data_IF_123857507182
#
_entry.id   IF_123857507182
#
_cell.length_a   1.000
_cell.length_b   1.000
_cell.length_c   1.000
_cell.angle_alpha   90.00
_cell.angle_beta   90.00
_cell.angle_gamma   90.00
#
_symmetry.space_group_name_H-M   'P 1'
#
loop_
_entity.id
_entity.type
_entity.pdbx_description
1 polymer ?
#
# COMPACT_ATOMS: atom_id res chain seq x y z
N UNK A 1 4.59 -7.07 -10.60
CA UNK A 1 5.98 -6.75 -11.33
C UNK A 1 5.77 -6.82 -12.45
N UNK A 2 5.00 -7.41 -13.30
CA UNK A 2 4.71 -7.35 -14.72
C UNK A 2 4.16 -5.90 -14.91
N UNK A 3 3.13 -5.34 -14.52
CA UNK A 3 2.19 -4.46 -14.38
C UNK A 3 2.88 -2.84 -14.07
N UNK A 4 3.88 -3.14 -13.25
CA UNK A 4 4.97 -2.05 -12.99
C UNK A 4 6.08 -1.58 -14.01
N UNK A 5 6.51 -2.82 -14.35
CA UNK A 5 7.46 -2.89 -15.31
C UNK A 5 6.49 -1.87 -16.70
N UNK A 6 5.55 -2.69 -16.94
CA UNK A 6 4.89 -1.81 -18.07
C UNK A 6 4.45 -0.14 -18.21
N UNK A 7 4.10 -0.53 -17.31
CA UNK A 7 3.73 1.23 -16.63
C UNK A 7 5.20 2.09 -16.50
N UNK A 8 5.89 1.46 -15.74
CA UNK A 8 7.25 2.45 -15.42
C UNK A 8 7.98 2.30 -16.82
N UNK A 9 8.47 1.68 -17.52
CA UNK A 9 9.65 1.38 -18.68
C UNK A 9 8.41 1.79 -20.24
N UNK A 10 7.28 0.58 -20.15
CA UNK A 10 7.10 0.42 -21.56
C UNK A 10 5.98 1.73 -21.84
N UNK A 11 5.16 1.93 -21.15
CA UNK A 11 3.97 3.06 -21.28
C UNK A 11 4.73 4.42 -21.24
N UNK A 12 5.82 4.65 -21.11
CA UNK A 12 6.20 6.30 -20.87
C UNK A 12 5.24 7.29 -19.78
N UNK A 13 4.05 6.41 -19.21
CA UNK A 13 3.41 7.65 -18.60
C UNK A 13 4.16 7.33 -16.88
N UNK A 14 4.81 6.50 -16.72
CA UNK A 14 5.27 6.79 -15.56
C UNK A 14 7.00 7.05 -16.28
N UNK A 15 7.62 8.28 -16.02
CA UNK A 15 8.76 8.76 -16.47
C UNK A 15 9.94 7.92 -16.18
N UNK A 16 10.95 8.04 -16.82
CA UNK A 16 12.75 7.67 -16.20
C UNK A 16 13.28 9.05 -15.53
N UNK A 17 14.46 8.04 -15.08
CA UNK A 17 15.12 9.08 -14.37
C UNK A 17 15.54 10.26 -15.54
N UNK A 18 16.19 10.35 -16.96
CA UNK A 18 16.02 10.85 -18.21
C UNK A 18 14.93 11.65 -18.51
N UNK A 19 13.71 11.70 -17.84
CA UNK A 19 12.40 11.95 -18.35
C UNK A 19 12.61 13.54 -18.10
N UNK A 20 12.11 14.95 -19.17
CA UNK A 20 12.47 16.61 -18.70
C UNK A 20 11.51 16.73 -17.61
N UNK A 21 12.21 17.48 -16.66
CA UNK A 21 11.51 17.74 -15.64
C UNK A 21 10.30 18.85 -16.41
N UNK A 22 9.17 18.76 -15.42
CA UNK A 22 7.66 19.92 -15.91
C UNK A 22 7.28 18.75 -17.19
N UNK A 23 7.08 17.67 -17.71
CA UNK A 23 6.44 16.60 -18.20
C UNK A 23 5.58 16.02 -17.30
N UNK A 24 4.50 15.74 -17.95
CA UNK A 24 3.81 14.60 -17.18
C UNK A 24 4.37 13.33 -16.76
N UNK A 25 5.48 12.93 -17.54
CA UNK A 25 5.99 11.89 -16.94
C UNK A 25 6.97 11.92 -15.97
N UNK A 26 7.39 13.20 -16.42
CA UNK A 26 8.56 13.63 -14.97
C UNK A 26 8.10 13.92 -13.74
N UNK A 27 6.71 14.36 -13.43
CA UNK A 27 5.76 14.28 -12.34
C UNK A 27 4.99 13.61 -12.10
N UNK A 28 4.94 12.15 -12.78
CA UNK A 28 5.27 11.06 -12.00
C UNK A 28 5.85 10.23 -11.78
N UNK A 29 7.32 10.28 -12.27
CA UNK A 29 8.33 10.21 -11.90
C UNK A 29 8.73 10.30 -10.58
N UNK A 30 8.68 12.02 -10.58
CA UNK A 30 8.83 12.88 -8.95
C UNK A 30 8.14 11.90 -7.68
N UNK A 31 6.73 11.91 -8.14
CA UNK A 31 5.78 11.68 -7.39
C UNK A 31 6.54 9.91 -6.53
N UNK A 32 6.67 9.53 -8.00
CA UNK A 32 6.92 7.44 -7.25
C UNK A 32 8.35 7.88 -6.64
N UNK A 33 9.34 8.51 -6.78
CA UNK A 33 10.55 8.73 -5.98
C UNK A 33 10.21 9.09 -4.39
N UNK A 34 9.29 10.30 -4.30
CA UNK A 34 8.84 10.79 -3.09
C UNK A 34 8.04 9.42 -2.34
N UNK A 35 7.56 8.24 -2.81
CA UNK A 35 6.65 6.88 -2.47
C UNK A 35 7.90 6.36 -1.89
N UNK A 36 8.84 6.22 -2.93
CA UNK A 36 9.84 4.99 -2.37
C UNK A 36 10.62 5.20 -1.49
N UNK A 37 11.11 6.95 -1.16
CA UNK A 37 12.06 7.50 -0.25
C UNK A 37 11.15 7.12 1.25
N UNK A 38 9.77 7.55 1.37
CA UNK A 38 8.98 7.40 2.51
C UNK A 38 8.72 5.68 2.75
N UNK A 39 9.02 4.88 2.12
CA UNK A 39 8.67 3.57 2.07
C UNK A 39 9.57 2.79 2.18
N UNK A 40 10.72 3.32 1.83
CA UNK A 40 12.05 2.39 1.49
C UNK A 40 13.19 2.29 2.19
N UNK A 41 13.56 4.20 2.39
CA UNK A 41 15.13 4.57 2.41
C UNK A 41 15.57 4.55 3.62
N UNK A 42 14.30 5.68 4.15
CA UNK A 42 14.51 6.11 6.02
C UNK A 42 13.86 5.64 7.16
N UNK A 43 12.75 4.22 6.93
CA UNK A 43 11.91 4.27 8.05
C UNK A 43 12.73 2.75 8.82
N UNK A 44 12.08 3.06 9.64
CA UNK A 44 12.52 2.11 10.72
C UNK A 44 11.48 0.71 11.10
N UNK A 45 12.16 -0.60 10.92
CA UNK A 45 11.71 -1.11 11.57
C UNK A 45 10.11 -1.75 11.94
N UNK A 46 10.14 -0.94 13.26
CA UNK A 46 8.44 -0.27 14.04
C UNK A 46 7.76 0.28 13.62
N UNK A 47 8.33 1.19 12.92
CA UNK A 47 7.59 2.75 12.32
C UNK A 47 6.98 1.73 10.64
N UNK A 48 7.52 0.54 9.69
CA UNK A 48 7.16 0.21 9.07
C UNK A 48 6.02 -0.72 9.67
N UNK A 49 6.09 -1.71 10.71
CA UNK A 49 5.34 -2.60 11.36
C UNK A 49 3.60 -1.66 11.73
N UNK A 50 3.97 -0.69 12.74
CA UNK A 50 2.79 0.27 13.09
C UNK A 50 1.87 0.72 11.83
N UNK A 51 2.73 1.41 10.78
CA UNK A 51 1.56 1.38 9.48
C UNK A 51 1.21 0.53 8.87
N UNK A 52 1.34 -0.52 8.60
CA UNK A 52 1.32 -1.64 8.34
C UNK A 52 0.00 -2.35 9.43
N UNK A 53 0.11 -2.48 10.27
CA UNK A 53 -0.93 -2.40 11.42
C UNK A 53 -2.29 -1.73 11.12
N UNK A 54 -2.08 -0.53 10.93
CA UNK A 54 -2.93 0.79 10.92
C UNK A 54 -3.72 0.56 9.33
N UNK A 55 -2.97 0.01 8.59
CA UNK A 55 -3.33 -0.21 6.92
C UNK A 55 -4.28 -1.40 7.55
N UNK A 56 -4.29 -1.94 7.48
CA UNK A 56 -4.80 -3.62 7.46
C UNK A 56 -6.15 -3.65 8.12
N UNK A 57 -6.19 -2.35 9.63
CA UNK A 57 -7.44 -2.61 9.95
C UNK A 57 -8.36 -1.66 9.56
N UNK A 58 -8.18 -0.57 8.80
CA UNK A 58 -8.94 0.35 7.73
C UNK A 58 -9.32 -0.89 6.79
N UNK A 59 -7.89 -1.29 6.08
CA UNK A 59 -9.15 -2.46 5.15
C UNK A 59 -10.28 -3.46 5.34
N UNK A 60 -9.52 -4.40 6.80
CA UNK A 60 -10.47 -4.78 7.45
C UNK A 60 -11.90 -3.95 7.95
N UNK A 61 -12.24 -2.60 8.37
CA UNK A 61 -12.88 -2.18 8.78
C UNK A 61 -14.64 -1.73 7.35
N UNK A 62 -13.47 -1.54 6.39
CA UNK A 62 -13.66 -1.24 4.92
C UNK A 62 -14.87 -2.33 4.51
N UNK A 63 -13.77 -3.23 4.38
CA UNK A 63 -14.68 -4.87 3.93
C UNK A 63 -15.76 -5.48 5.19
N UNK A 64 -15.95 -4.89 6.79
CA UNK A 64 -16.66 -5.09 7.41
C UNK A 64 -17.99 -4.34 7.15
N UNK A 65 -17.53 -3.06 6.82
CA UNK A 65 -18.99 -1.96 6.37
C UNK A 65 -19.32 -2.61 5.23
N UNK A 66 -18.63 -2.84 4.42
CA UNK A 66 -19.35 -3.34 2.94
C UNK A 66 -20.39 -4.47 3.11
N UNK A 67 -19.81 -5.79 4.22
CA UNK A 67 -20.45 -6.67 3.91
C UNK A 67 -22.04 -6.32 4.93
N UNK A 68 -21.92 -5.06 5.82
CA UNK A 68 -23.19 -4.64 6.80
C UNK A 68 -23.75 -3.83 5.38
N UNK A 69 -23.73 -3.30 4.37
CA UNK A 69 -24.77 -2.58 3.48
C UNK A 69 -25.47 -3.16 2.82
N UNK A 70 -26.34 -2.68 2.35
CA UNK A 70 -27.52 -3.13 1.94
C UNK A 70 -27.77 -3.22 0.30
N UNK A 71 -26.91 -2.08 -0.08
CA UNK A 71 -27.22 -1.16 -1.14
C UNK A 71 -25.67 -1.47 -2.02
N UNK A 72 -25.48 -1.13 -3.28
CA UNK A 72 -24.52 -1.23 -3.63
C UNK A 72 -23.53 0.40 -3.83
N UNK A 73 -24.48 0.95 -3.68
CA UNK A 73 -23.93 2.22 -3.34
C UNK A 73 -23.45 2.64 -2.38
N UNK A 74 -24.16 2.07 -1.03
CA UNK A 74 -23.53 1.88 0.33
C UNK A 74 -22.38 1.61 0.21
N UNK A 75 -21.98 0.06 -0.50
CA UNK A 75 -21.00 -0.60 -0.25
C UNK A 75 -19.93 0.09 -0.56
N UNK A 76 -19.56 0.58 -2.04
CA UNK A 76 -18.88 1.75 -2.60
C UNK A 76 -18.66 2.32 -1.66
N UNK A 77 -19.08 3.32 -1.70
CA UNK A 77 -18.93 4.12 0.02
C UNK A 77 -18.17 4.57 1.01
N UNK A 78 -18.83 3.25 1.77
CA UNK A 78 -18.01 2.25 2.62
C UNK A 78 -16.71 2.10 3.06
N UNK A 79 -16.22 1.90 1.21
CA UNK A 79 -15.19 1.07 1.15
C UNK A 79 -14.25 2.58 0.97
N UNK A 80 -14.96 3.61 -0.03
CA UNK A 80 -14.19 4.52 -0.19
C UNK A 80 -13.66 5.33 0.85
N UNK A 81 -14.20 5.79 1.97
CA UNK A 81 -13.13 6.64 2.88
C UNK A 81 -12.53 5.77 3.58
N UNK A 82 -12.23 4.46 3.76
CA UNK A 82 -11.14 4.41 4.72
C UNK A 82 -9.66 3.83 3.75
N UNK A 83 -10.22 3.29 3.07
CA UNK A 83 -9.10 3.37 1.65
C UNK A 83 -8.36 4.90 1.52
N UNK A 84 -9.02 5.94 1.46
CA UNK A 84 -8.11 7.47 0.71
C UNK A 84 -8.20 7.82 2.58
N UNK A 85 -8.48 7.59 3.64
CA UNK A 85 -7.63 7.30 5.25
C UNK A 85 -6.24 7.06 4.92
N UNK A 86 -6.15 5.61 4.70
CA UNK A 86 -5.09 5.40 4.95
C UNK A 86 -4.15 5.56 3.76
N UNK A 87 -4.33 6.29 2.40
CA UNK A 87 -3.89 6.34 1.24
C UNK A 87 -3.16 7.96 1.66
N UNK A 88 -3.90 9.18 2.54
CA UNK A 88 -3.69 10.16 2.50
C UNK A 88 -2.63 10.03 4.04
N UNK A 89 -3.10 9.29 4.78
CA UNK A 89 -2.07 8.97 5.85
C UNK A 89 -0.99 8.34 5.62
N UNK A 90 -0.55 7.87 4.45
CA UNK A 90 1.09 6.92 4.15
C UNK A 90 1.07 5.93 4.25
N UNK A 91 0.08 4.89 4.86
CA UNK A 91 0.29 3.73 5.51
C UNK A 91 0.74 2.49 4.56
N UNK A 92 1.47 1.98 5.29
CA UNK A 92 1.97 1.05 4.80
C UNK A 92 1.49 -0.96 4.04
N UNK A 93 0.51 -0.27 2.94
CA UNK A 93 -0.32 -1.43 1.86
C UNK A 93 0.62 -2.41 1.49
N UNK A 94 0.74 -3.98 1.66
CA UNK A 94 2.02 -4.72 1.03
C UNK A 94 1.83 -4.91 0.14
N UNK A 95 0.58 -4.51 -0.51
CA UNK A 95 0.21 -5.10 -1.84
C UNK A 95 0.46 -4.16 -3.16
N UNK A 96 0.14 -2.54 -1.85
CA UNK A 96 0.20 -0.69 -2.95
C UNK A 96 2.05 -1.49 -3.23
N UNK A 97 2.32 -1.98 -2.25
CA UNK A 97 3.94 -1.52 -1.59
C UNK A 97 4.74 -2.82 -2.85
N UNK A 98 3.83 -4.22 -2.91
CA UNK A 98 4.55 -4.64 -4.16
C UNK A 98 4.41 -3.78 -5.85
N UNK A 99 3.85 -2.80 -6.14
CA UNK A 99 3.80 -2.08 -7.18
C UNK A 99 4.69 -1.07 -7.08
N UNK A 100 4.44 -0.35 -6.15
CA UNK A 100 5.24 0.99 -6.40
C UNK A 100 6.48 0.73 -6.23
N UNK A 101 7.07 0.44 -5.19
CA UNK A 101 8.44 -0.37 -4.63
C UNK A 101 9.44 -0.96 -6.49
N UNK A 102 8.50 -1.95 -6.72
CA UNK A 102 9.22 -2.17 -7.97
C UNK A 102 9.18 -1.27 -9.17
N UNK A 103 8.45 -0.50 -9.30
CA UNK A 103 8.09 0.60 -10.38
C UNK A 103 8.89 1.39 -10.03
N UNK A 104 9.39 2.16 -8.86
CA UNK A 104 10.35 2.42 -8.57
C UNK A 104 12.02 2.32 -8.92
N UNK A 105 12.17 1.15 -8.63
CA UNK A 105 13.40 0.47 -9.02
C UNK A 105 13.32 0.33 -10.80
N UNK A 106 12.52 0.27 -11.31
CA UNK A 106 12.28 -0.12 -12.67
C UNK A 106 12.83 1.24 -13.57
N UNK A 107 12.02 2.35 -13.34
CA UNK A 107 11.81 3.86 -13.46
C UNK A 107 13.45 4.75 -12.86
N UNK A 108 14.44 3.77 -12.39
CA UNK A 108 15.90 4.38 -12.06
C UNK A 108 15.52 4.60 -10.87
N UNK A 109 14.89 5.17 -10.11
CA UNK A 109 14.87 5.82 -8.02
C UNK A 109 16.50 5.37 -7.63
N UNK A 110 17.21 6.54 -7.17
CA UNK A 110 18.50 6.10 -6.64
C UNK A 110 18.30 5.52 -5.45
N UNK A 111 18.51 4.77 -4.71
CA UNK A 111 19.56 4.26 -3.43
C UNK A 111 18.00 3.34 -2.95
N UNK A 112 16.92 3.04 -3.67
CA UNK A 112 16.01 2.11 -3.50
C UNK A 112 16.28 0.96 -4.19
N UNK A 113 16.97 -0.42 -2.75
CA UNK A 113 17.62 -1.78 -2.84
C UNK A 113 16.23 -2.78 -3.20
N UNK A 114 16.75 -3.88 -4.11
CA UNK A 114 15.86 -5.00 -3.65
C UNK A 114 15.42 -5.16 -1.65
N UNK A 115 16.58 -5.21 -1.37
CA UNK A 115 16.84 -5.48 0.14
C UNK A 115 15.98 -4.58 0.82
N UNK A 116 15.63 -3.58 0.73
CA UNK A 116 14.80 -2.71 1.07
C UNK A 116 13.26 -3.23 0.94
N UNK A 117 12.82 -3.46 -0.46
CA UNK A 117 11.60 -3.35 -0.24
C UNK A 117 10.74 -4.85 -0.20
N UNK A 118 12.07 -5.90 -0.14
CA UNK A 118 11.68 -7.27 0.77
C UNK A 118 11.51 -6.86 2.64
N UNK A 119 12.47 -6.32 2.89
CA UNK A 119 12.40 -5.90 4.21
C UNK A 119 10.63 -5.27 4.49
N UNK A 120 10.10 -4.00 3.62
CA UNK A 120 9.15 -3.59 3.72
C UNK A 120 7.71 -4.44 3.28
N UNK A 121 7.90 -5.73 2.45
CA UNK A 121 6.85 -6.43 2.16
C UNK A 121 6.72 -7.72 3.29
N UNK A 122 7.85 -8.41 4.03
CA UNK A 122 8.04 -9.20 5.13
C UNK A 122 6.82 -8.38 6.62
N UNK A 123 7.48 -7.00 6.47
CA UNK A 123 6.82 -6.39 7.71
C UNK A 123 5.64 -6.22 7.71
N UNK A 124 5.13 -5.76 6.58
CA UNK A 124 3.56 -5.21 6.19
C UNK A 124 2.33 -6.23 6.57
N UNK A 125 3.20 -7.39 6.02
CA UNK A 125 2.41 -8.44 5.88
C UNK A 125 1.45 -8.97 7.21
N UNK A 126 1.57 -8.49 8.58
CA UNK A 126 0.81 -8.76 10.18
C UNK A 126 -0.61 -8.96 9.77
N UNK A 127 -1.23 -10.45 9.98
CA UNK A 127 -2.93 -10.38 9.89
C UNK A 127 -3.51 -10.87 11.08
N UNK A 128 -2.52 -10.38 12.29
CA UNK A 128 -2.80 -11.34 13.48
C UNK A 128 -3.87 -10.20 14.26
N UNK A 129 -4.14 -8.71 14.01
CA UNK A 129 -4.76 -8.00 14.90
C UNK A 129 -6.65 -7.93 14.60
N UNK A 130 -6.62 -7.66 13.83
CA UNK A 130 -8.55 -8.20 13.07
C UNK A 130 -9.24 -9.90 13.05
N UNK A 131 -8.34 -10.40 12.63
CA UNK A 131 -9.12 -11.51 12.88
C UNK A 131 -8.88 -12.45 14.25
N UNK A 132 -8.20 -11.68 14.92
CA UNK A 132 -8.22 -12.30 16.22
C UNK A 132 -9.25 -11.61 17.52
N UNK A 133 -9.70 -10.17 16.80
CA UNK A 133 -10.49 -9.52 17.57
C UNK A 133 -12.14 -10.02 17.47
N UNK A 134 -12.20 -10.31 15.90
CA UNK A 134 -12.87 -11.19 15.05
C UNK A 134 -13.53 -12.43 16.04
N UNK A 135 -12.48 -13.30 15.94
CA UNK A 135 -12.63 -14.43 16.47
C UNK A 135 -13.01 -14.64 18.31
N UNK A 136 -12.23 -13.31 18.91
CA UNK A 136 -12.34 -13.25 20.42
C UNK A 136 -14.22 -12.70 20.35
N UNK A 137 -14.55 -12.30 20.10
CA UNK A 137 -16.07 -11.49 19.80
C UNK A 137 -17.12 -12.66 19.49
N UNK A 138 -16.92 -13.29 18.46
CA UNK A 138 -17.61 -13.90 17.67
C UNK A 138 -17.69 -15.47 17.99
N UNK A 139 -16.28 -15.92 17.93
CA UNK A 139 -16.18 -17.92 17.61
C UNK A 139 -15.77 -18.09 18.98
N UNK A 140 -15.58 -17.76 20.06
CA UNK A 140 -15.07 -17.72 20.95
C UNK A 140 -16.16 -18.44 22.36
N UNK A 141 -17.64 -18.34 21.59
CA UNK A 141 -18.68 -18.92 22.58
C UNK A 141 -19.17 -20.17 21.60
N UNK A 142 -19.25 -20.41 20.06
CA UNK A 142 -19.74 -21.29 19.88
C UNK A 142 -18.72 -22.79 19.94
N UNK A 143 -17.67 -22.37 20.65
CA UNK A 143 -16.84 -23.64 20.93
C UNK A 143 -17.01 -24.53 21.90
N UNK A 144 -18.12 -24.05 23.09
CA UNK A 144 -18.95 -25.12 24.05
C UNK A 144 -19.77 -25.57 23.93
#
# INVERSE_FOLDING_TARGET
MFVAYFLAVQSGVIGDVGTGAGTSGGMAYERLAGIAEAKGMHESNWQIFLRAVGCNWLVCLAVWMSLAADTLSGKILVIFFPIMAFVAMGFDHVVASMFFLPAAIFAGVPGLGWDDTLRNWLLAGAVIFVATSYWYMYLRDDSK
#
